data_IF_339675291915
#
_entry.id   IF_339675291915
#
_cell.length_a   1.000
_cell.length_b   1.000
_cell.length_c   1.000
_cell.angle_alpha   90.00
_cell.angle_beta   90.00
_cell.angle_gamma   90.00
#
_symmetry.space_group_name_H-M   'P 1'
#
loop_
_entity.id
_entity.type
_entity.pdbx_description
1 polymer ?
#
# COMPACT_ATOMS: atom_id res chain seq x y z
N UNK A 1 7.07 -8.07 16.11
CA UNK A 1 7.31 -9.89 16.20
C UNK A 1 5.98 -10.53 15.52
N UNK A 2 4.94 -9.95 16.07
CA UNK A 2 3.77 -10.87 15.47
C UNK A 2 3.75 -10.68 14.19
N UNK A 3 3.65 -10.02 13.13
CA UNK A 3 3.40 -9.81 11.94
C UNK A 3 4.45 -10.07 11.28
N UNK A 4 5.77 -10.68 11.84
CA UNK A 4 7.07 -11.42 11.23
C UNK A 4 6.48 -12.84 11.26
N UNK A 5 5.83 -13.19 12.52
CA UNK A 5 5.21 -14.82 12.59
C UNK A 5 4.38 -14.78 11.33
N UNK A 6 3.35 -14.37 11.37
CA UNK A 6 2.29 -14.11 10.39
C UNK A 6 2.64 -14.09 9.17
N UNK A 7 4.02 -13.06 8.41
CA UNK A 7 3.89 -13.09 7.25
C UNK A 7 5.05 -14.20 7.03
N UNK A 8 5.99 -15.13 7.93
CA UNK A 8 6.15 -16.12 8.04
C UNK A 8 5.19 -17.51 7.59
N UNK A 9 4.53 -17.53 8.36
CA UNK A 9 3.30 -18.53 8.42
C UNK A 9 2.78 -18.70 6.92
N UNK A 10 2.02 -17.40 5.96
CA UNK A 10 1.48 -17.17 4.79
C UNK A 10 2.68 -17.17 3.93
N UNK A 11 4.08 -17.06 3.71
CA UNK A 11 4.56 -17.63 3.05
C UNK A 11 4.74 -19.04 2.83
N UNK A 12 5.04 -20.01 3.83
CA UNK A 12 5.02 -21.03 3.88
C UNK A 12 3.73 -21.79 3.79
N UNK A 13 2.64 -21.40 3.85
CA UNK A 13 1.18 -21.52 3.36
C UNK A 13 1.30 -21.35 1.64
N UNK A 14 1.94 -21.08 0.98
CA UNK A 14 2.17 -20.23 -0.48
C UNK A 14 1.64 -19.25 -0.95
N UNK A 15 1.95 -18.05 -0.09
CA UNK A 15 1.36 -16.92 -0.14
C UNK A 15 3.12 -16.15 -1.35
N UNK A 16 2.78 -15.95 -2.43
CA UNK A 16 3.59 -15.31 -3.33
C UNK A 16 3.83 -13.70 -3.07
N UNK A 17 2.85 -13.06 -2.72
CA UNK A 17 3.19 -11.33 -2.30
C UNK A 17 2.12 -11.15 -1.13
N UNK A 18 2.84 -10.44 -0.08
CA UNK A 18 2.08 -9.94 1.11
C UNK A 18 2.05 -8.70 1.22
N UNK A 19 0.72 -8.47 1.68
CA UNK A 19 0.23 -7.21 2.09
C UNK A 19 0.49 -7.03 3.44
N UNK A 20 1.07 -5.77 4.08
CA UNK A 20 1.07 -5.48 5.95
C UNK A 20 1.19 -4.49 5.66
N UNK A 21 0.58 -3.88 6.93
CA UNK A 21 -0.11 -2.53 7.31
C UNK A 21 1.07 -1.86 8.26
N UNK A 22 1.88 -0.84 7.43
CA UNK A 22 2.51 0.46 8.55
C UNK A 22 1.91 0.12 9.97
N UNK A 23 2.94 0.76 11.08
CA UNK A 23 2.77 1.19 12.11
C UNK A 23 2.05 2.58 12.21
N UNK A 24 0.83 2.52 11.97
CA UNK A 24 0.46 3.81 12.02
C UNK A 24 0.27 4.87 13.33
N UNK A 25 0.14 3.81 14.25
CA UNK A 25 0.77 4.92 15.73
C UNK A 25 2.07 5.46 16.01
N UNK A 26 2.82 4.63 15.19
CA UNK A 26 4.25 4.91 15.48
C UNK A 26 4.71 6.19 14.22
N UNK A 27 3.94 6.20 12.83
CA UNK A 27 3.58 7.04 12.12
C UNK A 27 2.94 8.46 12.73
N UNK A 28 1.67 8.63 13.51
CA UNK A 28 1.32 9.50 14.01
C UNK A 28 2.17 10.49 15.12
N UNK A 29 2.93 9.58 15.72
CA UNK A 29 3.61 10.02 16.60
C UNK A 29 5.18 10.42 16.43
N UNK A 30 5.54 10.29 15.17
CA UNK A 30 6.36 10.68 14.61
C UNK A 30 7.84 9.70 14.78
N UNK A 31 7.42 8.80 15.31
CA UNK A 31 8.47 7.54 15.55
C UNK A 31 9.15 6.67 14.46
N UNK A 32 9.85 7.42 13.33
CA UNK A 32 10.25 7.15 12.03
C UNK A 32 11.49 6.00 12.20
N UNK A 33 12.22 6.28 13.38
CA UNK A 33 13.24 5.19 13.63
C UNK A 33 12.54 3.55 14.10
N UNK A 34 11.17 3.18 14.61
CA UNK A 34 10.39 2.06 14.78
C UNK A 34 9.91 1.79 13.55
N UNK A 35 9.78 2.58 12.45
CA UNK A 35 9.17 2.44 11.14
C UNK A 35 10.43 1.80 10.41
N UNK A 36 11.47 2.35 10.15
CA UNK A 36 12.70 2.00 9.59
C UNK A 36 13.00 0.62 9.67
N UNK A 37 13.20 0.26 11.31
CA UNK A 37 13.45 -1.02 12.36
C UNK A 37 12.81 -1.73 11.49
N UNK A 38 11.51 -1.96 11.82
CA UNK A 38 9.83 -3.25 11.63
C UNK A 38 10.46 -3.21 9.69
N UNK A 39 10.59 -2.37 8.64
CA UNK A 39 10.96 -2.97 7.60
C UNK A 39 12.14 -3.39 7.13
N UNK A 40 13.61 -2.85 8.09
CA UNK A 40 14.49 -3.51 7.96
C UNK A 40 14.47 -4.57 8.83
N UNK A 41 13.88 -5.31 9.38
CA UNK A 41 13.73 -6.59 10.21
C UNK A 41 12.95 -7.71 8.88
N UNK A 42 11.97 -6.83 8.29
CA UNK A 42 11.01 -7.58 7.43
C UNK A 42 11.85 -8.35 5.91
N UNK A 43 12.27 -6.77 5.30
CA UNK A 43 12.87 -7.40 4.06
C UNK A 43 13.90 -8.30 4.07
N UNK A 44 14.58 -8.68 4.51
CA UNK A 44 15.50 -9.64 4.18
C UNK A 44 14.72 -11.24 4.62
N UNK A 45 13.93 -11.28 5.52
CA UNK A 45 12.97 -12.46 5.33
C UNK A 45 12.10 -12.67 3.86
N UNK A 46 11.60 -11.80 3.70
CA UNK A 46 10.21 -11.90 2.24
C UNK A 46 11.36 -12.34 1.13
N UNK A 47 12.60 -11.48 0.99
CA UNK A 47 14.03 -11.72 0.08
C UNK A 47 14.41 -12.86 0.22
N UNK A 48 14.74 -13.50 0.97
CA UNK A 48 14.98 -14.52 1.08
C UNK A 48 14.42 -15.94 1.09
N UNK A 49 12.80 -15.65 0.76
CA UNK A 49 11.89 -16.67 -0.04
C UNK A 49 11.85 -16.05 -1.34
N UNK A 50 12.08 -14.70 -2.12
CA UNK A 50 11.90 -14.34 -3.89
C UNK A 50 10.91 -14.00 -3.68
N UNK A 51 9.84 -13.82 -2.08
CA UNK A 51 8.64 -13.15 -2.16
C UNK A 51 8.52 -11.65 -2.54
N UNK A 52 7.01 -10.78 -2.86
CA UNK A 52 6.68 -9.55 -2.72
C UNK A 52 6.17 -8.89 -1.30
N UNK A 53 6.62 -7.92 -1.63
CA UNK A 53 5.83 -6.86 -0.43
C UNK A 53 5.12 -5.59 -0.62
N UNK A 54 3.71 -5.56 0.23
CA UNK A 54 3.19 -4.23 -0.23
C UNK A 54 3.11 -3.90 1.19
N UNK A 55 3.71 -2.75 1.29
CA UNK A 55 2.86 -1.86 2.69
C UNK A 55 2.02 -0.96 2.70
N UNK A 56 1.17 -1.30 3.25
CA UNK A 56 0.10 -0.53 3.49
C UNK A 56 0.10 0.96 4.77
N UNK A 57 0.05 2.18 3.97
CA UNK A 57 0.55 3.28 5.12
C UNK A 57 -0.84 3.71 5.34
N UNK A 58 -1.85 3.66 4.96
CA UNK A 58 -3.53 4.20 5.52
C UNK A 58 -3.21 5.70 5.32
N UNK A 59 -2.99 5.85 3.79
CA UNK A 59 -2.81 7.70 3.28
C UNK A 59 -3.67 8.03 3.95
N UNK A 60 -4.95 8.02 4.16
CA UNK A 60 -6.03 8.90 4.17
C UNK A 60 -6.41 9.30 5.94
N UNK A 61 -5.59 8.48 6.90
CA UNK A 61 -5.15 9.14 8.22
C UNK A 61 -3.52 9.90 7.67
N UNK A 62 -3.03 10.19 6.95
CA UNK A 62 -2.36 11.05 7.33
C UNK A 62 -1.62 12.64 6.72
N UNK A 63 -0.78 13.06 7.13
CA UNK A 63 -0.28 14.54 6.63
C UNK A 63 0.26 13.99 4.88
N UNK A 64 0.12 14.96 4.44
CA UNK A 64 1.56 14.98 3.24
C UNK A 64 2.58 14.19 3.59
N UNK A 65 3.27 15.29 4.83
CA UNK A 65 4.47 14.99 5.50
C UNK A 65 5.09 13.80 6.09
N UNK A 66 3.92 13.60 6.77
CA UNK A 66 3.91 11.94 6.59
C UNK A 66 4.00 11.00 5.69
N UNK A 67 3.29 10.99 4.47
CA UNK A 67 3.21 10.07 3.36
C UNK A 67 4.66 10.60 2.82
N UNK A 68 5.31 11.66 2.47
CA UNK A 68 6.53 11.73 2.06
C UNK A 68 7.39 10.96 3.28
N UNK A 69 7.31 11.20 4.32
CA UNK A 69 8.33 10.62 5.05
C UNK A 69 8.29 9.00 5.23
N UNK A 70 6.78 8.69 4.75
CA UNK A 70 6.88 7.24 4.88
C UNK A 70 7.23 6.72 3.23
N UNK A 71 7.32 7.13 2.03
CA UNK A 71 8.41 7.02 0.95
C UNK A 71 9.46 7.31 0.56
N UNK A 72 10.15 8.38 1.59
CA UNK A 72 11.35 8.01 1.84
C UNK A 72 12.10 6.71 2.49
N UNK A 73 11.23 6.43 3.56
CA UNK A 73 12.19 5.52 4.53
C UNK A 73 11.49 4.03 3.63
N UNK A 74 10.09 3.82 3.11
CA UNK A 74 10.30 2.77 2.14
C UNK A 74 10.12 2.19 1.23
N UNK A 75 11.04 3.63 0.30
CA UNK A 75 11.59 3.73 -0.98
C UNK A 75 12.94 3.19 -0.43
N UNK A 76 14.15 3.48 0.30
CA UNK A 76 15.26 3.60 0.72
C UNK A 76 15.51 1.54 1.02
N UNK A 77 14.19 1.53 2.15
CA UNK A 77 14.10 0.02 1.90
C UNK A 77 13.79 -1.25 1.05
N UNK A 78 13.23 -0.61 -0.71
CA UNK A 78 13.29 -1.06 -1.54
C UNK A 78 11.85 -2.51 -1.82
N UNK A 79 11.02 -1.81 -0.88
CA UNK A 79 9.65 -2.77 -1.17
C UNK A 79 9.40 -2.55 -2.54
N UNK A 80 8.21 -3.74 -2.46
CA UNK A 80 7.47 -3.82 -4.17
C UNK A 80 7.03 -2.94 -4.75
N UNK A 81 5.95 -2.55 -3.52
CA UNK A 81 4.47 -1.52 -3.55
C UNK A 81 4.72 -0.99 -2.64
N UNK A 82 4.18 0.69 -2.85
CA UNK A 82 3.54 1.25 -1.51
C UNK A 82 1.59 1.33 -1.67
N UNK A 83 1.73 0.98 -0.70
CA UNK A 83 0.16 0.88 -1.23
C UNK A 83 -1.06 2.31 -0.14
N UNK A 84 -1.92 2.38 -0.89
CA UNK A 84 -2.59 3.39 -0.34
C UNK A 84 -3.16 2.99 1.06
N UNK A 85 -4.25 1.91 1.21
CA UNK A 85 -5.65 2.01 2.12
C UNK A 85 -5.86 0.45 2.39
N UNK A 86 -6.35 -0.23 3.50
CA UNK A 86 -6.79 -1.24 3.69
C UNK A 86 -8.18 -1.57 3.54
N UNK A 87 -8.89 -0.83 3.40
CA UNK A 87 -10.38 -0.44 2.61
C UNK A 87 -11.43 -0.68 3.83
N UNK A 88 -10.56 -0.16 5.35
CA UNK A 88 -11.76 -0.05 6.61
C UNK A 88 -11.27 1.16 6.95
N UNK A 89 -10.74 2.04 7.04
CA UNK A 89 -10.57 2.91 7.17
C UNK A 89 -11.95 4.19 6.51
N UNK A 90 -12.04 5.72 6.91
CA UNK A 90 -13.31 6.38 6.54
C UNK A 90 -12.51 6.66 4.51
N UNK A 91 -11.59 6.98 4.79
CA UNK A 91 -10.96 7.49 3.28
C UNK A 91 -10.50 6.31 2.65
N UNK A 92 -10.14 6.30 1.40
CA UNK A 92 -9.81 5.09 0.67
C UNK A 92 -8.69 5.93 -0.36
N UNK A 93 -8.09 5.71 -1.23
CA UNK A 93 -7.63 6.17 -2.17
C UNK A 93 -7.77 7.49 -2.89
N UNK A 94 -7.15 8.39 -3.02
CA UNK A 94 -7.24 9.67 -3.85
C UNK A 94 -5.88 9.76 -4.48
N UNK A 95 -6.42 10.46 -5.76
CA UNK A 95 -5.86 11.07 -6.79
C UNK A 95 -4.83 11.70 -6.21
N UNK A 96 -4.48 12.54 -5.61
CA UNK A 96 -3.33 13.32 -4.87
C UNK A 96 -2.61 12.28 -4.13
N UNK A 97 -2.72 11.54 -2.87
CA UNK A 97 -2.22 10.39 -2.56
C UNK A 97 -0.91 9.90 -3.33
N UNK A 98 -2.04 9.31 -4.30
CA UNK A 98 -1.42 8.62 -5.63
C UNK A 98 0.18 9.28 -6.19
N UNK A 99 -0.44 10.82 -6.69
CA UNK A 99 0.51 11.59 -7.37
C UNK A 99 1.70 12.09 -6.45
N UNK A 100 1.54 12.12 -4.86
CA UNK A 100 2.54 11.90 -3.95
C UNK A 100 3.45 11.37 -3.94
N UNK A 101 3.03 9.76 -4.29
CA UNK A 101 3.66 8.58 -4.23
C UNK A 101 4.44 8.20 -5.11
N UNK A 102 3.81 9.04 -6.12
CA UNK A 102 4.77 9.25 -7.72
C UNK A 102 6.12 9.83 -7.46
N UNK A 103 6.09 10.91 -6.84
CA UNK A 103 6.63 12.14 -7.10
C UNK A 103 7.80 11.62 -6.16
N UNK A 104 7.56 11.21 -5.21
CA UNK A 104 8.07 11.15 -3.85
C UNK A 104 9.47 9.35 -3.92
N UNK A 105 8.76 8.09 -4.06
CA UNK A 105 9.11 6.95 -5.05
C UNK A 105 9.94 7.13 -5.57
N UNK A 106 11.15 6.13 -5.41
CA UNK A 106 12.27 5.82 -6.29
C UNK A 106 11.34 5.13 -7.28
N UNK A 107 11.48 4.65 -8.95
CA UNK A 107 11.20 4.03 -10.15
C UNK A 107 10.85 2.68 -9.65
N UNK A 108 11.71 2.37 -8.87
CA UNK A 108 11.94 0.49 -8.72
C UNK A 108 10.14 0.37 -7.66
N UNK A 109 9.97 1.17 -6.60
CA UNK A 109 8.88 0.71 -6.12
C UNK A 109 7.53 1.08 -7.02
N UNK A 110 6.63 0.28 -6.40
CA UNK A 110 5.17 0.14 -7.45
C UNK A 110 4.55 1.08 -6.65
N UNK A 111 3.25 1.46 -7.11
CA UNK A 111 2.28 2.17 -6.39
C UNK A 111 0.74 1.02 -6.45
N UNK A 112 0.22 0.83 -5.48
CA UNK A 112 -1.40 0.22 -5.32
C UNK A 112 -1.61 1.07 -4.74
N UNK A 113 -3.15 1.63 -5.88
CA UNK A 113 -3.92 2.10 -4.83
C UNK A 113 -5.55 1.14 -4.95
N UNK A 114 -6.17 1.53 -3.52
CA UNK A 114 -7.23 0.45 -2.80
C UNK A 114 -7.77 1.19 -1.93
N UNK A 115 -9.05 0.48 -1.90
CA UNK A 115 -10.28 1.32 -1.33
C UNK A 115 -11.00 2.49 -2.06
N UNK A 116 -12.09 2.44 -1.81
CA UNK A 116 -13.25 3.27 -2.58
C UNK A 116 -13.49 3.51 -4.01
N UNK A 117 -12.45 2.24 -4.65
CA UNK A 117 -13.06 2.37 -6.38
C UNK A 117 -13.97 1.48 -6.61
N UNK A 118 -15.12 2.41 -7.08
CA UNK A 118 -16.12 1.93 -7.67
C UNK A 118 -16.42 1.82 -8.88
N UNK A 119 -15.58 3.05 -10.10
CA UNK A 119 -16.07 3.20 -11.21
C UNK A 119 -14.45 3.24 -12.51
N UNK A 120 -15.16 3.32 -13.78
CA UNK A 120 -14.37 3.27 -14.89
C UNK A 120 -13.46 4.30 -13.96
N UNK A 121 -14.03 5.87 -14.50
CA UNK A 121 -13.23 6.73 -14.41
C UNK A 121 -12.49 7.05 -13.16
N UNK A 122 -12.76 6.44 -12.26
CA UNK A 122 -12.03 6.93 -10.93
C UNK A 122 -11.01 5.80 -10.98
N UNK A 123 -10.83 4.70 -11.63
CA UNK A 123 -10.00 3.42 -11.57
C UNK A 123 -8.68 4.12 -12.62
N UNK A 124 -9.31 4.23 -13.55
CA UNK A 124 -8.31 5.13 -14.72
C UNK A 124 -7.66 6.29 -14.43
N UNK A 125 -8.76 7.54 -13.48
CA UNK A 125 -8.09 8.60 -12.61
C UNK A 125 -6.77 8.36 -12.21
N UNK A 126 -6.65 7.12 -11.32
CA UNK A 126 -5.49 6.38 -10.68
C UNK A 126 -4.30 6.06 -11.24
N UNK A 127 -4.22 4.97 -11.82
CA UNK A 127 -3.33 4.59 -13.03
C UNK A 127 -2.91 5.81 -13.72
N UNK A 128 -3.49 6.90 -14.13
CA UNK A 128 -2.84 7.87 -15.17
C UNK A 128 -2.23 8.74 -14.12
N UNK A 129 -2.55 8.54 -12.75
CA UNK A 129 -2.09 9.40 -11.16
C UNK A 129 -0.88 9.06 -11.02
N UNK A 130 -0.66 7.53 -11.96
CA UNK A 130 0.63 6.56 -11.41
C UNK A 130 0.55 5.22 -10.59
N UNK A 131 -0.52 5.03 -10.62
CA UNK A 131 -0.63 3.80 -9.51
C UNK A 131 -0.38 2.59 -10.75
N UNK A 132 -0.01 1.58 -10.54
CA UNK A 132 0.50 0.26 -11.27
C UNK A 132 -0.34 -0.98 -10.92
N UNK A 133 -1.01 -0.96 -9.64
CA UNK A 133 -2.00 -1.90 -9.46
C UNK A 133 -2.90 -1.10 -8.84
N UNK A 134 -4.61 -1.56 -9.05
CA UNK A 134 -5.53 -1.72 -8.53
C UNK A 134 -6.38 -2.90 -7.49
N UNK A 135 -6.62 -2.15 -6.13
CA UNK A 135 -7.06 -2.77 -5.64
C UNK A 135 -8.95 -2.37 -5.15
N UNK A 136 -9.43 -3.42 -5.66
CA UNK A 136 -11.13 -2.93 -6.13
C UNK A 136 -11.95 -4.01 -5.71
N UNK A 137 -13.25 -3.88 -4.99
CA UNK A 137 -14.15 -4.94 -4.62
C UNK A 137 -15.14 -5.03 -5.87
N UNK A 138 -15.17 -3.94 -6.59
CA UNK A 138 -15.87 -4.17 -7.68
C UNK A 138 -15.66 -3.85 -9.08
N UNK A 139 -14.44 -4.73 -9.41
CA UNK A 139 -13.74 -4.76 -10.54
C UNK A 139 -14.63 -5.23 -11.06
N UNK A 140 -15.27 -6.35 -11.50
CA UNK A 140 -16.77 -6.59 -12.56
C UNK A 140 -17.59 -5.82 -12.95
N UNK A 141 -17.63 -4.79 -12.39
CA UNK A 141 -18.62 -3.62 -12.75
C UNK A 141 -17.56 -2.59 -13.51
N UNK A 142 -16.38 -2.20 -12.57
CA UNK A 142 -15.58 -1.29 -13.72
C UNK A 142 -15.29 -1.73 -14.91
N UNK A 143 -14.44 -3.08 -15.05
CA UNK A 143 -14.43 -3.21 -16.26
C UNK A 143 -15.27 -3.80 -17.64
N UNK A 144 -16.60 -4.15 -17.04
CA UNK A 144 -17.75 -4.38 -17.60
C UNK A 144 -18.33 -2.79 -17.75
N UNK A 145 -18.27 -1.49 -17.26
CA UNK A 145 -19.11 -0.39 -17.13
C UNK A 145 -20.43 -0.76 -16.75
N UNK A 146 -20.72 -1.58 -16.01
CA UNK A 146 -21.89 -2.00 -15.21
C UNK A 146 -22.06 -1.37 -13.91
N UNK A 147 -23.24 -0.64 -13.40
CA UNK A 147 -23.28 -0.12 -11.42
C UNK A 147 -22.84 -1.17 -10.40
N UNK A 148 -21.46 -0.43 -10.17
CA UNK A 148 -21.36 -1.58 -8.97
C UNK A 148 -22.57 -1.11 -7.71
N UNK A 149 -22.84 -2.82 -7.68
CA UNK A 149 -23.57 -2.87 -6.43
C UNK A 149 -22.98 -3.36 -5.36
N UNK A 150 -23.51 -2.45 -4.29
CA UNK A 150 -22.58 -3.49 -2.61
C UNK A 150 -22.11 -2.21 -1.97
N UNK A 151 -21.98 -1.90 -0.73
CA UNK A 151 -21.40 -0.50 0.09
C UNK A 151 -20.14 -0.91 0.94
N UNK A 152 -18.76 -1.09 -0.35
CA UNK A 152 -18.09 -1.78 0.14
C UNK A 152 -16.85 -0.80 -0.27
#
# INVERSE_FOLDING_TARGET
EAKIAEMILAMVDGADELDVVANITAIKNGDWMAIADEINHIMPIVRSKGKKIKVIIESGVLTNEEIIKCCDIYGIAGIDYLKTSTGYAEKGATIEAVQLFKKHLPSNVQIKASGGIRDYAFANALLAAGATRLGCSASVAIVTGAPATGNY
#
